data_IF_735605074618
#
_entry.id   IF_735605074618
#
_cell.length_a   1.000
_cell.length_b   1.000
_cell.length_c   1.000
_cell.angle_alpha   90.00
_cell.angle_beta   90.00
_cell.angle_gamma   90.00
#
_symmetry.space_group_name_H-M   'P 1'
#
loop_
_entity.id
_entity.type
_entity.pdbx_description
1 polymer ?
#
# COMPACT_ATOMS: atom_id res chain seq x y z
N UNK A 1 16.89 -9.28 -16.90
CA UNK A 1 17.13 -8.40 -16.32
C UNK A 1 15.72 -7.19 -17.03
N UNK A 2 15.46 -6.76 -16.24
CA UNK A 2 14.19 -5.91 -16.38
C UNK A 2 14.76 -4.39 -16.68
N UNK A 3 14.55 -4.28 -17.95
CA UNK A 3 15.20 -2.38 -17.95
C UNK A 3 13.98 -1.66 -17.62
N UNK A 4 14.60 -0.45 -16.90
CA UNK A 4 13.51 0.24 -15.55
C UNK A 4 14.09 1.89 -16.62
N UNK A 5 13.19 2.21 -16.26
CA UNK A 5 12.72 3.96 -16.52
C UNK A 5 14.60 4.64 -15.85
N UNK A 6 14.61 3.99 -14.30
CA UNK A 6 15.99 4.53 -14.07
C UNK A 6 17.37 4.07 -14.61
N UNK A 7 17.31 2.53 -15.38
CA UNK A 7 18.62 2.25 -15.76
C UNK A 7 18.46 3.03 -17.23
N UNK A 8 17.62 3.73 -17.85
CA UNK A 8 17.77 3.99 -19.19
C UNK A 8 18.04 5.66 -18.71
N UNK A 9 17.66 6.10 -17.49
CA UNK A 9 17.65 7.37 -17.18
C UNK A 9 20.31 7.64 -16.72
N UNK A 10 20.35 6.82 -16.04
CA UNK A 10 21.74 6.37 -15.67
C UNK A 10 22.31 6.00 -17.00
N UNK A 11 21.94 5.26 -18.20
CA UNK A 11 22.60 5.59 -19.17
C UNK A 11 22.94 6.80 -19.41
N UNK A 12 22.04 7.65 -19.72
CA UNK A 12 22.35 9.14 -20.56
C UNK A 12 22.40 9.71 -20.06
N UNK A 13 22.23 9.68 -18.33
CA UNK A 13 22.58 10.79 -16.93
C UNK A 13 23.41 10.04 -15.62
N UNK A 14 24.53 9.38 -16.52
CA UNK A 14 25.36 9.28 -15.29
C UNK A 14 25.71 10.04 -13.99
N UNK A 15 26.05 11.22 -14.48
CA UNK A 15 26.08 12.31 -13.15
C UNK A 15 25.08 13.25 -13.08
N UNK A 16 24.69 13.62 -11.97
CA UNK A 16 23.38 14.60 -11.60
C UNK A 16 23.71 15.93 -12.36
N UNK A 17 22.38 16.04 -12.91
CA UNK A 17 21.73 17.26 -13.74
C UNK A 17 21.56 18.91 -12.70
N UNK A 18 22.50 19.32 -12.53
CA UNK A 18 21.86 20.41 -12.01
C UNK A 18 21.32 21.69 -12.77
N UNK A 19 21.16 22.36 -13.78
CA UNK A 19 21.14 22.99 -14.73
C UNK A 19 20.28 22.29 -15.93
N UNK A 20 19.26 23.41 -16.20
CA UNK A 20 18.48 23.36 -17.34
C UNK A 20 19.06 23.02 -18.59
N UNK A 21 20.08 24.19 -18.48
CA UNK A 21 21.32 24.59 -19.94
C UNK A 21 21.71 22.91 -20.02
N UNK A 22 22.37 22.07 -18.97
CA UNK A 22 23.05 21.03 -19.01
C UNK A 22 21.87 19.48 -19.57
N UNK A 23 20.82 19.76 -18.86
CA UNK A 23 20.12 18.72 -19.24
C UNK A 23 19.57 18.86 -21.38
N UNK A 24 19.51 20.09 -21.51
CA UNK A 24 18.65 20.54 -22.54
C UNK A 24 19.88 19.76 -23.73
N UNK A 25 21.51 20.35 -23.34
CA UNK A 25 22.21 19.37 -24.06
C UNK A 25 22.47 18.35 -24.35
N UNK A 26 22.45 17.52 -23.30
CA UNK A 26 22.75 16.07 -23.19
C UNK A 26 20.53 15.09 -23.77
N UNK A 27 20.03 16.24 -24.02
CA UNK A 27 18.76 15.62 -24.70
C UNK A 27 19.14 15.62 -26.24
N UNK A 28 20.14 15.91 -26.66
CA UNK A 28 20.61 15.80 -27.92
C UNK A 28 19.47 16.96 -28.78
N UNK A 29 18.91 17.51 -28.59
CA UNK A 29 18.10 18.45 -29.13
C UNK A 29 18.79 19.24 -30.74
N UNK A 30 19.97 19.03 -30.73
CA UNK A 30 21.26 19.36 -31.64
C UNK A 30 21.02 18.96 -32.95
N UNK A 31 20.18 18.19 -33.24
CA UNK A 31 19.28 17.45 -34.75
C UNK A 31 17.89 17.87 -34.78
N UNK A 32 17.50 18.69 -33.86
CA UNK A 32 15.99 19.04 -34.01
C UNK A 32 15.85 20.85 -33.85
N UNK A 33 15.26 21.14 -34.64
CA UNK A 33 14.66 22.55 -34.82
C UNK A 33 13.95 22.91 -33.66
N UNK A 34 14.06 22.68 -32.60
CA UNK A 34 13.73 22.84 -31.14
C UNK A 34 14.73 23.66 -30.42
N UNK A 35 15.22 25.34 -30.92
CA UNK A 35 16.49 25.77 -29.69
C UNK A 35 16.01 25.59 -28.28
N UNK A 36 17.32 25.70 -27.74
CA UNK A 36 16.93 26.72 -26.16
C UNK A 36 15.95 26.92 -25.14
N UNK A 37 16.43 28.15 -26.44
CA UNK A 37 15.39 29.59 -25.81
C UNK A 37 13.78 29.23 -25.76
N UNK A 38 13.35 28.43 -26.85
CA UNK A 38 11.77 27.99 -27.20
C UNK A 38 12.04 26.99 -26.15
N UNK A 39 12.28 26.08 -25.94
CA UNK A 39 12.60 24.54 -24.90
C UNK A 39 12.17 24.79 -23.62
N UNK A 40 13.32 26.30 -23.38
CA UNK A 40 12.96 26.30 -21.70
C UNK A 40 11.87 27.64 -21.66
N UNK A 41 11.08 27.96 -22.23
CA UNK A 41 10.06 28.81 -22.19
C UNK A 41 8.91 27.93 -22.02
N UNK A 42 8.71 26.87 -23.10
CA UNK A 42 7.51 26.08 -22.98
C UNK A 42 7.84 24.94 -21.68
N UNK A 43 8.76 24.76 -21.29
CA UNK A 43 8.99 24.01 -20.01
C UNK A 43 9.24 24.59 -18.90
N UNK A 44 9.17 25.94 -18.53
CA UNK A 44 8.68 26.51 -17.73
C UNK A 44 7.18 26.50 -17.49
N UNK A 45 6.89 27.06 -18.92
CA UNK A 45 4.95 26.82 -18.80
C UNK A 45 4.37 26.43 -18.62
N UNK A 46 4.42 25.17 -19.18
CA UNK A 46 4.04 23.86 -19.09
C UNK A 46 4.61 22.86 -18.11
N UNK A 47 5.81 22.71 -17.87
CA UNK A 47 6.40 22.02 -16.84
C UNK A 47 6.48 22.58 -15.43
N UNK A 48 7.60 23.57 -15.23
CA UNK A 48 8.05 23.68 -14.07
C UNK A 48 6.94 24.26 -13.23
N UNK A 49 6.28 25.28 -13.63
CA UNK A 49 5.23 25.97 -13.40
C UNK A 49 4.19 25.29 -12.56
N UNK A 50 3.71 24.42 -13.63
CA UNK A 50 2.89 23.67 -13.14
C UNK A 50 2.70 22.53 -12.49
N UNK A 51 3.65 21.90 -12.51
CA UNK A 51 4.10 20.63 -11.07
C UNK A 51 4.74 21.01 -10.27
N UNK A 52 5.27 21.79 -10.07
CA UNK A 52 7.16 22.46 -8.86
C UNK A 52 6.46 24.11 -8.40
N UNK A 53 7.60 23.76 -7.33
CA UNK A 53 7.29 25.46 -6.97
C UNK A 53 8.68 25.63 -7.07
N UNK A 54 9.03 27.17 -6.76
CA UNK A 54 10.34 27.82 -6.72
C UNK A 54 11.35 26.98 -6.21
N UNK A 55 10.98 26.78 -5.52
CA UNK A 55 12.10 25.96 -4.08
C UNK A 55 12.90 25.05 -5.48
N UNK A 56 12.16 24.23 -6.35
CA UNK A 56 12.51 23.00 -6.55
C UNK A 56 13.60 23.52 -8.39
N UNK A 57 13.05 24.38 -8.77
CA UNK A 57 14.02 25.24 -9.78
C UNK A 57 14.23 26.72 -9.54
N UNK A 58 15.43 27.39 -9.45
CA UNK A 58 15.47 28.83 -9.31
C UNK A 58 16.55 29.28 -10.71
N UNK A 59 16.08 30.90 -11.49
CA UNK A 59 16.50 31.14 -12.18
C UNK A 59 17.97 31.49 -11.50
N UNK A 60 19.34 32.02 -12.65
CA UNK A 60 21.01 31.22 -12.13
C UNK A 60 20.67 32.83 -12.73
N UNK A 61 21.22 33.76 -11.98
CA UNK A 61 21.48 35.52 -11.66
C UNK A 61 22.43 35.17 -13.10
N UNK A 62 21.96 36.67 -13.64
CA UNK A 62 23.12 37.33 -15.07
C UNK A 62 23.63 35.98 -16.07
N UNK A 63 23.14 35.04 -16.20
CA UNK A 63 23.04 34.32 -17.26
C UNK A 63 22.37 34.48 -18.62
N UNK A 64 24.06 34.56 -19.44
CA UNK A 64 22.96 35.51 -21.25
C UNK A 64 21.70 35.11 -21.75
N UNK A 65 21.85 33.69 -21.51
CA UNK A 65 20.57 33.25 -21.76
C UNK A 65 19.79 32.48 -20.64
N UNK A 66 18.08 32.40 -20.37
CA UNK A 66 17.88 31.74 -19.47
C UNK A 66 18.08 30.65 -18.77
N UNK A 67 18.43 30.41 -17.99
CA UNK A 67 18.82 28.96 -16.83
C UNK A 67 18.17 28.99 -16.06
N UNK A 68 18.04 28.06 -15.53
CA UNK A 68 17.82 27.14 -14.25
C UNK A 68 18.72 26.20 -13.64
N UNK A 69 19.15 26.45 -12.19
CA UNK A 69 19.27 25.45 -11.34
C UNK A 69 17.80 24.90 -10.72
N UNK A 70 18.44 22.86 -11.13
CA UNK A 70 17.56 22.39 -10.62
C UNK A 70 17.87 20.93 -9.89
N UNK A 71 16.77 21.03 -9.17
CA UNK A 71 16.30 19.63 -8.19
C UNK A 71 16.34 18.59 -9.22
N UNK A 72 16.74 17.57 -8.38
CA UNK A 72 16.67 15.70 -8.97
C UNK A 72 14.81 15.36 -9.80
N UNK A 73 13.84 16.42 -8.27
CA UNK A 73 12.56 16.23 -8.59
C UNK A 73 12.09 16.87 -10.40
N UNK A 74 13.09 18.34 -9.97
CA UNK A 74 12.90 19.01 -11.42
C UNK A 74 13.38 18.15 -13.01
N UNK A 75 14.38 17.94 -12.28
CA UNK A 75 15.27 17.39 -13.59
C UNK A 75 14.11 15.98 -14.27
N UNK A 76 13.26 14.92 -13.29
CA UNK A 76 12.81 14.03 -13.82
C UNK A 76 11.56 14.50 -14.27
N UNK A 77 10.68 15.36 -14.17
CA UNK A 77 9.53 15.82 -14.58
C UNK A 77 10.24 16.64 -15.88
N UNK A 78 11.14 17.25 -16.23
CA UNK A 78 11.20 17.81 -17.45
C UNK A 78 12.18 16.73 -18.21
N UNK A 79 12.54 15.67 -17.62
CA UNK A 79 12.55 14.83 -18.72
C UNK A 79 11.75 13.90 -19.22
N UNK A 80 10.80 13.64 -18.22
CA UNK A 80 9.65 12.88 -18.46
C UNK A 80 8.31 13.47 -19.67
N UNK A 81 8.66 14.62 -19.65
CA UNK A 81 7.66 15.88 -19.57
C UNK A 81 8.82 16.13 -21.27
N UNK A 82 9.40 15.67 -21.94
CA UNK A 82 10.85 16.09 -21.99
C UNK A 82 9.98 15.74 -24.01
N UNK A 83 9.94 16.20 -25.34
CA UNK A 83 9.64 15.26 -26.71
C UNK A 83 11.33 15.54 -27.43
N UNK A 84 11.72 14.24 -26.75
CA UNK A 84 13.09 14.26 -26.96
C UNK A 84 13.13 12.71 -27.01
N UNK A 85 14.03 11.61 -27.73
CA UNK A 85 13.69 10.36 -28.08
C UNK A 85 14.28 10.00 -26.55
N UNK A 86 14.68 10.39 -25.83
CA UNK A 86 15.46 9.86 -24.38
C UNK A 86 14.17 9.72 -23.87
N UNK A 87 13.47 10.97 -23.46
CA UNK A 87 12.15 10.79 -22.92
C UNK A 87 11.20 9.60 -23.56
N UNK A 88 11.51 9.61 -24.75
CA UNK A 88 10.18 8.76 -25.69
C UNK A 88 10.96 6.97 -24.64
N UNK A 89 11.96 7.24 -24.73
CA UNK A 89 12.55 5.52 -24.38
C UNK A 89 12.29 5.01 -23.10
N UNK A 90 12.57 6.74 -22.28
CA UNK A 90 11.74 6.37 -20.51
C UNK A 90 10.51 6.03 -20.73
N UNK A 91 9.07 6.45 -21.54
CA UNK A 91 7.82 6.71 -21.15
C UNK A 91 7.58 5.05 -22.11
N UNK A 92 8.49 4.53 -22.84
CA UNK A 92 8.14 3.40 -23.68
C UNK A 92 8.30 1.76 -22.23
N UNK A 93 9.10 2.82 -21.95
CA UNK A 93 10.19 1.47 -20.83
C UNK A 93 8.71 1.70 -19.54
N UNK A 94 7.92 2.22 -19.33
CA UNK A 94 7.62 2.60 -18.21
C UNK A 94 5.83 2.44 -18.96
N UNK A 95 5.46 2.61 -19.82
CA UNK A 95 4.41 1.69 -20.95
C UNK A 95 4.38 0.20 -20.45
N UNK A 96 5.83 -0.01 -21.18
CA UNK A 96 5.56 -1.38 -21.25
C UNK A 96 5.94 -2.56 -19.90
N UNK A 97 6.51 -1.94 -18.82
CA UNK A 97 6.35 -2.33 -17.54
C UNK A 97 5.01 -2.27 -16.66
N UNK A 98 4.32 -1.56 -17.21
CA UNK A 98 2.92 -0.98 -16.25
C UNK A 98 1.99 -2.27 -17.37
N UNK A 99 1.73 -2.78 -18.57
CA UNK A 99 1.19 -3.33 -19.85
C UNK A 99 1.24 -4.71 -19.13
N UNK A 100 3.02 -5.05 -18.48
CA UNK A 100 3.36 -6.61 -18.70
C UNK A 100 2.81 -6.00 -16.46
N UNK A 101 2.93 -5.65 -16.03
CA UNK A 101 2.88 -6.05 -14.30
C UNK A 101 1.41 -6.70 -14.45
N UNK A 102 0.74 -5.85 -15.13
CA UNK A 102 -1.13 -5.65 -15.05
C UNK A 102 -1.69 -7.18 -15.78
N UNK A 103 -0.42 -7.62 -16.41
CA UNK A 103 -1.06 -9.21 -17.02
C UNK A 103 -0.30 -10.38 -16.26
N UNK A 104 0.70 -10.31 -15.90
CA UNK A 104 2.18 -11.15 -15.40
C UNK A 104 2.16 -11.15 -14.24
N UNK A 105 1.69 -11.58 -13.32
CA UNK A 105 1.77 -11.52 -11.66
C UNK A 105 3.65 -11.92 -11.44
N UNK A 106 4.04 -13.03 -12.16
CA UNK A 106 4.87 -13.58 -12.27
C UNK A 106 6.48 -12.03 -12.71
N UNK A 107 5.67 -11.38 -13.45
CA UNK A 107 6.55 -10.30 -13.82
C UNK A 107 6.82 -9.34 -12.57
N UNK A 108 5.71 -9.00 -12.14
CA UNK A 108 6.08 -8.29 -11.03
C UNK A 108 7.09 -8.74 -10.04
N UNK A 109 6.77 -9.85 -9.66
CA UNK A 109 7.92 -10.86 -8.59
C UNK A 109 9.32 -10.79 -9.27
N UNK A 110 9.56 -10.78 -10.43
CA UNK A 110 11.01 -10.86 -10.88
C UNK A 110 11.31 -9.13 -10.95
N UNK A 111 10.38 -8.22 -11.54
CA UNK A 111 11.00 -7.08 -11.07
C UNK A 111 10.87 -6.33 -10.10
N UNK A 112 10.28 -6.98 -9.01
CA UNK A 112 10.32 -6.50 -7.58
C UNK A 112 11.94 -7.47 -6.94
N UNK A 113 11.73 -8.64 -7.47
CA UNK A 113 13.29 -9.20 -6.56
C UNK A 113 14.35 -8.52 -7.52
N UNK A 114 14.46 -7.76 -8.87
CA UNK A 114 15.81 -7.39 -9.51
C UNK A 114 15.76 -5.76 -8.52
N UNK A 115 14.43 -5.26 -8.44
CA UNK A 115 14.94 -3.68 -7.83
C UNK A 115 15.51 -4.16 -6.17
N UNK A 116 15.35 -5.15 -5.65
CA UNK A 116 15.58 -5.49 -4.29
C UNK A 116 17.33 -5.94 -4.55
N UNK A 117 17.60 -6.78 -5.27
CA UNK A 117 18.76 -6.92 -5.67
C UNK A 117 19.68 -5.51 -6.14
N UNK A 118 19.34 -4.67 -6.42
CA UNK A 118 19.58 -3.40 -6.98
C UNK A 118 20.25 -2.06 -5.59
N UNK A 119 19.09 -2.37 -4.76
CA UNK A 119 19.01 -1.41 -3.46
C UNK A 119 19.67 -2.39 -2.42
N UNK A 120 20.81 -3.53 -2.60
CA UNK A 120 21.22 -4.17 -1.69
C UNK A 120 20.18 -4.68 -0.48
N UNK A 121 18.94 -4.93 -0.50
CA UNK A 121 18.01 -5.51 0.12
C UNK A 121 18.25 -6.83 0.97
N UNK A 122 18.53 -6.99 1.98
CA UNK A 122 18.39 -8.37 2.14
C UNK A 122 17.52 -9.15 2.22
N UNK A 123 17.46 -10.25 1.83
CA UNK A 123 16.10 -11.56 1.64
C UNK A 123 16.01 -11.33 3.02
N UNK A 124 14.67 -11.34 3.38
CA UNK A 124 14.18 -11.64 4.70
C UNK A 124 13.89 -13.32 4.75
N UNK A 125 13.80 -14.47 5.36
CA UNK A 125 13.46 -15.45 5.06
C UNK A 125 11.94 -15.48 6.50
N UNK A 126 10.88 -15.20 5.82
CA UNK A 126 9.76 -15.34 7.11
C UNK A 126 9.55 -16.77 7.71
N UNK A 127 9.34 -16.45 9.51
CA UNK A 127 9.44 -17.19 10.26
C UNK A 127 8.28 -16.64 11.28
N UNK A 128 7.51 -17.65 11.94
CA UNK A 128 6.55 -17.13 12.52
C UNK A 128 6.89 -16.97 13.81
N UNK A 129 6.93 -15.99 14.33
CA UNK A 129 7.16 -15.31 15.75
C UNK A 129 6.64 -16.49 17.20
N UNK A 130 7.25 -15.92 17.90
CA UNK A 130 7.00 -16.69 19.30
C UNK A 130 5.56 -16.13 19.62
N UNK A 131 4.98 -14.95 19.38
CA UNK A 131 3.97 -14.18 20.01
C UNK A 131 2.96 -14.67 19.17
N UNK A 132 3.16 -14.77 17.75
CA UNK A 132 2.29 -15.40 17.30
C UNK A 132 2.04 -16.79 16.96
N UNK A 133 2.67 -17.02 17.22
CA UNK A 133 2.52 -19.02 17.66
C UNK A 133 1.86 -18.98 18.94
N UNK A 134 2.27 -18.65 19.82
CA UNK A 134 1.77 -18.42 21.47
C UNK A 134 0.18 -18.25 21.20
N UNK A 135 -0.35 -17.08 20.51
CA UNK A 135 -1.85 -16.71 19.99
C UNK A 135 -2.66 -17.70 19.56
N UNK A 136 -1.73 -18.49 18.34
CA UNK A 136 -2.52 -19.40 17.93
C UNK A 136 -2.94 -20.76 18.97
N UNK A 137 -1.89 -20.99 19.55
CA UNK A 137 -2.21 -22.37 20.41
C UNK A 137 -3.08 -21.90 21.52
N UNK A 138 -3.16 -20.47 22.33
CA UNK A 138 -4.09 -20.28 23.17
C UNK A 138 -5.94 -19.99 22.33
N UNK A 139 -5.89 -19.58 21.45
CA UNK A 139 -7.14 -19.60 20.62
C UNK A 139 -7.65 -20.60 20.06
N UNK A 140 -6.45 -21.60 19.50
CA UNK A 140 -6.94 -23.19 18.91
C UNK A 140 -7.83 -22.57 17.27
N UNK A 141 -7.57 -20.77 16.50
CA UNK A 141 -7.97 -20.42 15.63
C UNK A 141 -6.73 -20.08 14.64
N UNK A 142 -7.11 -19.36 13.80
CA UNK A 142 -6.25 -18.69 12.77
C UNK A 142 -5.25 -17.78 13.48
N UNK A 143 -4.40 -17.54 13.81
CA UNK A 143 -3.71 -15.94 14.00
C UNK A 143 -3.12 -15.20 13.24
N UNK A 144 -2.57 -14.15 13.13
CA UNK A 144 -2.13 -13.57 12.17
C UNK A 144 -0.79 -12.18 13.07
N UNK A 145 0.03 -11.41 12.73
CA UNK A 145 0.24 -10.12 12.77
C UNK A 145 0.96 -9.24 11.81
N UNK A 146 1.03 -8.09 12.03
CA UNK A 146 1.79 -7.40 11.03
C UNK A 146 3.55 -6.69 11.50
N UNK A 147 4.26 -6.99 11.29
CA UNK A 147 5.96 -6.53 10.98
C UNK A 147 6.00 -5.64 10.15
N UNK A 148 6.96 -4.73 10.62
CA UNK A 148 8.48 -4.24 10.02
C UNK A 148 9.25 -5.19 9.81
N UNK A 149 9.85 -5.63 8.91
CA UNK A 149 11.08 -6.07 8.80
C UNK A 149 12.91 -6.12 8.05
N UNK A 150 13.67 -6.17 8.53
CA UNK A 150 15.07 -5.99 8.07
C UNK A 150 15.10 -5.09 6.58
N UNK A 151 14.14 -5.94 5.36
CA UNK A 151 14.33 -5.39 3.93
C UNK A 151 13.35 -3.88 3.87
N UNK A 152 12.90 -3.54 4.86
CA UNK A 152 11.99 -2.36 5.31
C UNK A 152 10.77 -2.16 4.74
N UNK A 153 9.96 -3.63 5.00
CA UNK A 153 8.39 -3.66 4.29
C UNK A 153 7.96 -4.44 5.55
N UNK A 154 6.55 -3.77 5.73
CA UNK A 154 5.13 -4.27 6.01
C UNK A 154 5.19 -5.59 5.63
N UNK A 155 5.22 -6.97 6.63
CA UNK A 155 4.96 -8.32 6.62
C UNK A 155 3.49 -8.42 7.12
N UNK A 156 2.82 -9.58 6.68
CA UNK A 156 1.37 -9.85 7.40
C UNK A 156 1.55 -11.35 7.40
N UNK A 157 1.95 -11.80 8.63
CA UNK A 157 2.52 -13.18 8.65
C UNK A 157 1.39 -13.69 9.49
N UNK A 158 0.63 -15.28 9.15
CA UNK A 158 -0.41 -16.07 9.47
C UNK A 158 0.03 -17.44 9.37
N UNK A 159 -0.50 -17.65 10.78
CA UNK A 159 -0.71 -19.14 10.86
C UNK A 159 -2.15 -19.77 11.40
N UNK A 160 -2.37 -20.97 9.89
CA UNK A 160 -3.74 -21.21 10.39
C UNK A 160 -3.27 -22.81 10.41
N UNK A 161 -4.53 -23.51 10.66
CA UNK A 161 -5.18 -24.78 10.84
C UNK A 161 -5.42 -25.38 10.10
N UNK A 162 -5.76 -24.95 8.50
CA UNK A 162 -6.10 -25.74 7.28
C UNK A 162 -5.28 -25.96 7.46
N UNK A 163 -5.70 -27.36 6.49
CA UNK A 163 -4.94 -28.83 6.12
C UNK A 163 -4.56 -28.54 4.76
N UNK A 164 -3.20 -27.48 4.42
CA UNK A 164 -3.04 -27.15 3.06
C UNK A 164 -2.21 -28.27 2.22
N UNK A 165 -2.90 -28.61 1.20
CA UNK A 165 -2.14 -29.83 0.37
C UNK A 165 -0.77 -29.20 -0.66
N UNK A 166 0.34 -29.75 -1.04
CA UNK A 166 0.98 -29.69 -1.63
C UNK A 166 0.81 -28.67 -2.79
N UNK A 167 1.23 -27.68 -2.78
CA UNK A 167 1.16 -26.89 -3.75
C UNK A 167 -0.06 -25.48 -3.62
N UNK A 168 -0.66 -25.62 -2.61
CA UNK A 168 -1.00 -24.47 -1.72
C UNK A 168 -1.20 -23.07 -2.45
N UNK A 169 -1.24 -22.04 -3.03
CA UNK A 169 -0.41 -20.78 -2.82
C UNK A 169 -1.49 -19.85 -3.17
N UNK A 170 -1.11 -18.49 -2.32
CA UNK A 170 -2.17 -17.46 -2.70
C UNK A 170 -2.25 -16.89 -3.99
N UNK A 171 -3.12 -16.81 -4.57
CA UNK A 171 -4.03 -16.68 -5.54
C UNK A 171 -4.13 -15.43 -6.24
N UNK A 172 -4.87 -14.60 -5.07
CA UNK A 172 -5.63 -13.43 -4.89
C UNK A 172 -5.25 -12.54 -3.24
N UNK A 173 -5.27 -12.09 -3.08
CA UNK A 173 -4.95 -10.64 -1.94
C UNK A 173 -5.97 -9.45 -1.60
N UNK A 174 -5.95 -8.91 -0.84
CA UNK A 174 -6.61 -7.36 -1.15
C UNK A 174 -6.43 -7.01 0.44
N UNK A 175 -6.28 -5.47 0.38
CA UNK A 175 -6.31 -5.03 1.53
C UNK A 175 -7.20 -3.72 1.60
N UNK A 176 -8.40 -4.02 2.40
CA UNK A 176 -9.03 -2.55 2.68
C UNK A 176 -8.86 -1.55 3.93
N UNK A 177 -8.56 -0.64 3.89
CA UNK A 177 -8.62 0.47 5.05
C UNK A 177 -9.56 1.39 4.74
N UNK A 178 -10.21 1.22 6.06
CA UNK A 178 -11.15 2.59 6.52
C UNK A 178 -10.83 3.18 8.14
N UNK A 179 -10.74 4.57 7.63
CA UNK A 179 -10.60 5.67 8.54
C UNK A 179 -11.96 5.66 9.55
N UNK A 180 -12.04 5.36 11.09
CA UNK A 180 -12.60 5.35 12.22
C UNK A 180 -12.63 6.31 12.92
N UNK A 181 -12.98 7.78 13.50
CA UNK A 181 -12.66 8.38 14.13
C UNK A 181 -13.79 8.16 15.23
N UNK A 182 -13.06 7.48 17.25
CA UNK A 182 -14.13 7.19 18.20
C UNK A 182 -13.41 7.98 19.37
N UNK A 183 -14.16 8.81 19.97
CA UNK A 183 -13.44 9.45 20.78
C UNK A 183 -12.25 10.88 20.47
N UNK A 184 -12.53 11.02 19.32
CA UNK A 184 -11.11 12.27 18.79
C UNK A 184 -10.25 11.64 18.23
N UNK A 185 -9.86 9.67 18.66
CA UNK A 185 -8.78 9.39 18.05
C UNK A 185 -8.82 8.65 16.76
N UNK A 186 -8.33 8.36 16.00
CA UNK A 186 -8.03 8.07 14.76
C UNK A 186 -7.51 6.46 14.72
N UNK A 187 -8.56 5.69 14.29
CA UNK A 187 -8.50 3.89 13.90
C UNK A 187 -8.53 3.78 12.51
N UNK A 188 -7.61 2.89 11.92
CA UNK A 188 -7.93 2.47 10.63
C UNK A 188 -8.84 0.75 10.95
N UNK A 189 -9.88 0.60 10.24
CA UNK A 189 -10.01 -0.73 10.56
C UNK A 189 -9.76 -1.61 9.41
N UNK A 190 -8.85 -2.21 9.45
CA UNK A 190 -8.16 -3.08 8.18
C UNK A 190 -8.53 -4.54 7.80
N UNK A 191 -9.51 -4.71 6.84
CA UNK A 191 -9.66 -6.04 6.31
C UNK A 191 -9.16 -6.43 5.30
N UNK A 192 -8.93 -7.82 5.59
CA UNK A 192 -7.65 -8.79 4.59
C UNK A 192 -8.75 -9.71 4.12
N UNK A 193 -8.78 -10.13 2.40
CA UNK A 193 -9.22 -11.29 1.98
C UNK A 193 -8.30 -11.72 1.45
N UNK A 194 -7.60 -13.22 1.82
CA UNK A 194 -6.45 -14.14 0.43
C UNK A 194 -7.92 -15.30 -0.04
N UNK A 195 -7.71 -15.45 -1.22
CA UNK A 195 -8.15 -16.03 -2.16
C UNK A 195 -6.70 -17.15 -2.36
N UNK A 196 -6.67 -18.83 -2.05
CA UNK A 196 -5.90 -19.53 -2.61
C UNK A 196 -6.25 -20.39 -4.03
N UNK A 197 -5.61 -20.45 -4.75
CA UNK A 197 -4.99 -21.14 -6.51
C UNK A 197 -6.83 -22.32 -6.03
N UNK A 198 -6.75 -23.11 -4.82
CA UNK A 198 -8.25 -24.29 -4.53
C UNK A 198 -9.67 -23.51 -4.13
N UNK A 199 -9.42 -22.14 -4.57
CA UNK A 199 -10.29 -20.82 -3.91
C UNK A 199 -11.01 -21.02 -3.06
N UNK A 200 -9.83 -21.31 -1.92
CA UNK A 200 -10.42 -21.61 -0.22
C UNK A 200 -10.25 -19.90 -0.27
N UNK A 201 -11.15 -19.29 0.82
CA UNK A 201 -10.90 -18.17 1.21
C UNK A 201 -10.31 -17.93 2.34
N UNK A 202 -9.87 -16.73 2.67
CA UNK A 202 -9.06 -16.43 4.52
C UNK A 202 -9.80 -14.83 4.28
N UNK A 203 -10.52 -14.49 5.37
CA UNK A 203 -10.99 -13.26 5.56
C UNK A 203 -10.76 -12.61 7.07
N UNK A 204 -9.44 -12.02 7.28
CA UNK A 204 -9.47 -11.39 8.11
C UNK A 204 -9.90 -9.63 8.95
N UNK A 205 -9.68 -9.35 9.63
CA UNK A 205 -9.80 -8.00 10.23
C UNK A 205 -9.34 -7.66 11.58
N UNK A 206 -8.64 -6.53 11.66
CA UNK A 206 -7.90 -5.84 12.35
C UNK A 206 -8.16 -4.05 12.58
N UNK A 207 -7.73 -3.63 13.51
CA UNK A 207 -7.89 -2.12 14.29
C UNK A 207 -6.13 -1.78 14.20
N UNK A 208 -5.89 -0.91 13.77
CA UNK A 208 -5.03 -0.21 14.04
C UNK A 208 -5.03 1.28 13.87
N UNK A 209 -4.32 1.73 15.66
CA UNK A 209 -4.20 3.11 16.14
C UNK A 209 -3.34 3.82 15.03
N UNK A 210 -3.82 4.90 14.55
CA UNK A 210 -3.17 5.47 13.83
C UNK A 210 -1.94 6.16 14.26
N UNK A 211 -2.13 6.25 15.74
CA UNK A 211 -0.75 6.42 16.32
C UNK A 211 0.50 5.74 16.83
N UNK A 212 -0.55 4.38 17.22
CA UNK A 212 0.78 3.53 17.26
C UNK A 212 1.59 2.38 16.22
N UNK A 213 0.35 2.52 15.19
CA UNK A 213 1.14 2.16 13.51
C UNK A 213 1.72 3.00 12.44
N UNK A 214 2.07 4.39 12.81
CA UNK A 214 2.08 5.43 12.37
C UNK A 214 3.47 5.31 11.14
N UNK A 215 4.17 4.47 11.46
CA UNK A 215 5.58 3.81 10.95
C UNK A 215 5.19 3.01 9.25
N UNK A 216 4.18 2.24 9.36
CA UNK A 216 3.93 1.02 8.57
C UNK A 216 3.22 2.08 7.22
N UNK A 217 2.72 3.09 7.27
CA UNK A 217 2.00 4.03 6.02
C UNK A 217 3.14 4.27 5.44
N UNK A 218 3.99 5.20 5.57
CA UNK A 218 5.13 5.86 4.79
C UNK A 218 6.27 4.68 4.52
N UNK A 219 5.79 3.26 4.77
CA UNK A 219 6.80 2.11 4.00
C UNK A 219 5.66 1.39 3.20
N UNK A 220 4.21 1.32 3.71
CA UNK A 220 3.41 0.90 2.12
C UNK A 220 3.34 2.34 1.19
N UNK A 221 3.32 3.33 2.06
CA UNK A 221 3.43 4.49 0.23
C UNK A 221 4.48 4.64 -0.16
N UNK A 222 5.82 4.22 0.51
CA UNK A 222 6.92 4.23 -0.24
C UNK A 222 7.24 2.72 -1.29
N UNK A 223 7.33 1.52 -0.79
CA UNK A 223 7.70 0.06 -1.37
C UNK A 223 5.90 -0.20 -2.10
N UNK A 224 4.97 0.34 -1.87
CA UNK A 224 3.84 0.22 -2.50
C UNK A 224 3.58 -1.18 -2.47
N UNK A 225 4.01 -1.83 -1.29
CA UNK A 225 3.96 -3.51 -0.89
C UNK A 225 3.60 -4.13 0.44
N UNK A 226 2.66 -5.18 0.64
CA UNK A 226 2.56 -5.73 1.80
C UNK A 226 3.06 -7.11 1.50
N UNK A 227 4.14 -8.00 2.18
CA UNK A 227 4.53 -9.09 1.95
C UNK A 227 3.41 -9.83 2.95
N UNK A 228 2.52 -10.89 2.26
CA UNK A 228 2.22 -12.10 3.20
C UNK A 228 2.99 -13.19 3.24
N UNK A 229 2.56 -13.80 4.15
CA UNK A 229 3.50 -15.03 4.73
C UNK A 229 2.67 -16.02 5.22
N UNK A 230 1.76 -17.41 4.30
CA UNK A 230 1.08 -17.96 4.70
C UNK A 230 1.69 -19.47 5.59
N UNK A 231 1.65 -19.62 6.95
CA UNK A 231 1.99 -20.76 7.45
C UNK A 231 0.87 -21.79 7.74
N UNK A 232 1.02 -22.98 7.96
CA UNK A 232 0.86 -24.43 8.56
C UNK A 232 1.15 -24.17 10.09
N UNK A 233 0.11 -24.93 10.30
CA UNK A 233 0.12 -25.51 11.63
C UNK A 233 1.76 -25.65 12.70
N UNK A 234 2.21 -26.49 12.00
CA UNK A 234 3.58 -26.87 12.14
C UNK A 234 4.95 -25.65 11.94
N UNK A 235 4.32 -24.69 11.34
CA UNK A 235 5.23 -23.48 11.47
C UNK A 235 6.19 -23.64 9.69
N UNK A 236 5.48 -24.19 8.72
CA UNK A 236 6.09 -24.70 7.58
C UNK A 236 5.71 -23.44 6.77
N UNK A 237 6.33 -22.40 6.12
CA UNK A 237 5.69 -21.75 5.04
C UNK A 237 5.07 -22.51 3.89
N UNK A 238 4.07 -22.29 4.06
CA UNK A 238 2.95 -22.74 2.39
C UNK A 238 3.41 -21.62 1.47
N UNK A 239 3.16 -20.65 1.69
CA UNK A 239 3.20 -19.72 0.50
C UNK A 239 3.44 -18.00 0.68
N UNK A 240 4.41 -17.29 -0.01
CA UNK A 240 4.77 -15.95 0.34
C UNK A 240 4.77 -14.94 -0.79
N UNK A 241 3.42 -14.02 -0.57
CA UNK A 241 3.19 -13.02 -2.01
C UNK A 241 3.01 -11.62 -1.24
N UNK A 242 3.57 -11.21 -3.08
CA UNK A 242 3.91 -9.98 -2.24
C UNK A 242 2.63 -8.57 -2.86
N UNK A 243 1.55 -8.53 -1.82
CA UNK A 243 0.92 -7.46 -2.13
C UNK A 243 0.39 -6.41 -3.10
N UNK A 244 0.84 -5.69 -4.22
CA UNK A 244 0.77 -4.44 -4.67
C UNK A 244 -0.36 -3.27 -4.30
N UNK A 245 -0.43 -2.62 -3.86
CA UNK A 245 -1.44 -1.53 -4.03
C UNK A 245 -1.21 -0.80 -4.89
N UNK A 246 -2.57 -0.32 -5.61
CA UNK A 246 -2.75 0.75 -7.08
C UNK A 246 -3.22 1.64 -6.35
N UNK A 247 -2.49 2.75 -7.50
CA UNK A 247 -2.54 4.04 -7.15
C UNK A 247 -3.46 5.09 -7.01
N UNK A 248 -4.82 4.12 -6.61
CA UNK A 248 -5.82 4.77 -6.27
C UNK A 248 -6.07 4.78 -5.08
N UNK A 249 -5.64 3.44 -4.21
CA UNK A 249 -5.51 3.02 -2.87
C UNK A 249 -4.60 3.52 -2.24
N UNK A 250 -3.53 3.79 -2.75
CA UNK A 250 -2.44 4.81 -2.21
C UNK A 250 -3.35 6.08 -1.96
N UNK A 251 -3.92 6.61 -2.73
CA UNK A 251 -3.90 8.08 -2.63
C UNK A 251 -4.97 8.35 -1.29
N UNK A 252 -5.77 7.16 -1.72
CA UNK A 252 -6.67 7.09 -0.89
C UNK A 252 -6.34 7.10 0.69
N UNK A 253 -5.46 5.87 0.71
CA UNK A 253 -4.84 6.08 2.36
C UNK A 253 -4.03 7.17 2.64
N UNK A 254 -3.43 7.96 1.64
CA UNK A 254 -2.83 9.07 2.05
C UNK A 254 -3.27 10.16 2.00
N UNK A 255 -4.79 10.71 2.05
CA UNK A 255 -5.83 11.23 2.84
C UNK A 255 -6.15 10.98 3.72
N UNK A 256 -6.37 9.61 4.08
CA UNK A 256 -6.80 9.25 5.12
C UNK A 256 -6.07 9.51 6.26
N UNK A 257 -4.42 9.07 6.05
CA UNK A 257 -3.24 9.73 6.84
C UNK A 257 -3.44 11.35 6.95
N UNK A 258 -3.27 12.09 5.86
CA UNK A 258 -3.31 13.18 6.25
C UNK A 258 -4.56 13.61 7.38
N UNK A 259 -5.32 13.31 6.92
CA UNK A 259 -6.80 13.42 8.05
C UNK A 259 -6.68 13.07 9.62
N UNK A 260 -5.49 11.98 9.45
CA UNK A 260 -5.63 10.99 10.94
C UNK A 260 -4.51 12.37 11.67
N UNK A 261 -3.16 12.91 10.84
CA UNK A 261 -2.34 13.36 11.54
C UNK A 261 -3.19 14.97 11.79
N UNK A 262 -4.01 15.77 11.32
CA UNK A 262 -4.11 16.86 11.66
C UNK A 262 -5.06 16.76 12.78
N UNK A 263 -6.03 15.74 12.91
CA UNK A 263 -6.29 15.37 14.41
C UNK A 263 -5.74 15.17 15.30
N UNK A 264 -4.54 14.60 14.82
CA UNK A 264 -3.44 13.78 16.27
C UNK A 264 -2.83 15.61 16.79
N UNK A 265 -2.92 16.22 15.91
CA UNK A 265 -2.29 17.85 16.14
C UNK A 265 -3.14 18.35 17.00
N UNK A 266 -4.39 18.29 17.77
CA UNK A 266 -5.36 18.73 17.98
C UNK A 266 -5.28 17.89 19.04
N UNK A 267 -5.40 16.44 19.20
CA UNK A 267 -5.66 15.96 20.36
C UNK A 267 -4.87 15.96 21.59
N UNK A 268 -5.22 16.08 22.42
CA UNK A 268 -5.33 15.80 23.91
C UNK A 268 -5.12 14.75 24.67
N UNK A 269 -3.97 14.11 24.62
CA UNK A 269 -4.00 12.91 25.41
C UNK A 269 -4.81 13.22 26.98
N UNK A 270 -5.72 12.24 26.63
CA UNK A 270 -6.92 11.94 28.43
C UNK A 270 -6.13 11.38 28.91
N UNK A 271 -5.78 11.49 30.18
CA UNK A 271 -5.21 10.40 31.22
C UNK A 271 -6.10 8.96 31.57
N UNK A 272 -5.19 8.31 31.46
CA UNK A 272 -6.53 6.93 31.65
C UNK A 272 -7.09 6.56 30.51
N UNK A 273 -6.65 6.54 29.00
CA UNK A 273 -7.30 6.08 28.31
C UNK A 273 -6.12 4.90 27.57
N UNK A 274 -6.74 3.69 27.46
CA UNK A 274 -6.46 2.46 26.92
C UNK A 274 -6.27 2.73 25.29
N UNK A 275 -5.94 2.99 24.43
CA UNK A 275 -6.02 2.77 23.04
C UNK A 275 -6.15 1.36 22.28
N UNK A 276 -5.69 0.36 23.49
CA UNK A 276 -5.97 -0.92 22.78
C UNK A 276 -7.44 -1.47 23.39
N UNK A 277 -7.97 -1.27 24.64
CA UNK A 277 -9.25 -1.33 25.01
C UNK A 277 -10.24 -0.51 23.81
N UNK A 278 -9.97 0.59 24.03
CA UNK A 278 -10.76 1.42 22.73
C UNK A 278 -10.56 0.69 21.29
N UNK A 279 -9.82 0.44 21.00
CA UNK A 279 -9.74 -0.58 19.96
C UNK A 279 -10.08 -1.70 19.64
N UNK A 280 -9.99 -2.39 20.62
CA UNK A 280 -10.82 -3.65 20.67
C UNK A 280 -12.49 -3.17 20.55
N UNK A 281 -12.86 -2.41 21.29
CA UNK A 281 -14.39 -2.23 21.89
C UNK A 281 -14.98 -1.38 19.89
N UNK A 282 -13.76 -1.08 19.20
CA UNK A 282 -14.50 -0.76 18.06
C UNK A 282 -14.30 -2.06 17.20
N UNK A 283 -13.02 -2.73 17.19
CA UNK A 283 -13.04 -4.23 16.54
C UNK A 283 -14.39 -4.97 16.86
N UNK A 284 -14.86 -4.90 17.99
CA UNK A 284 -16.02 -5.70 18.60
C UNK A 284 -17.34 -5.12 17.70
N UNK A 285 -17.49 -3.78 17.68
CA UNK A 285 -18.80 -2.74 16.78
C UNK A 285 -18.68 -3.18 15.65
N UNK A 286 -17.41 -3.42 15.21
CA UNK A 286 -17.31 -3.45 13.51
C UNK A 286 -17.68 -5.07 12.82
N UNK A 287 -17.15 -5.95 14.03
CA UNK A 287 -17.31 -7.23 13.91
C UNK A 287 -18.82 -7.51 13.49
N UNK A 288 -19.83 -7.18 13.82
CA UNK A 288 -21.57 -7.26 14.24
C UNK A 288 -22.19 -6.67 13.42
N UNK A 289 -21.59 -6.05 12.00
CA UNK A 289 -22.70 -5.89 10.90
C UNK A 289 -22.75 -6.04 9.30
N UNK A 290 -22.62 -7.45 9.32
CA UNK A 290 -22.64 -7.62 8.03
C UNK A 290 -22.52 -9.60 8.10
N UNK A 291 -21.83 -10.29 8.52
CA UNK A 291 -21.89 -11.52 9.07
C UNK A 291 -22.67 -12.23 10.17
N UNK A 292 -22.73 -11.18 11.36
CA UNK A 292 -23.79 -11.65 12.30
C UNK A 292 -25.41 -10.68 11.87
N UNK A 293 -25.60 -10.04 11.67
CA UNK A 293 -26.54 -9.50 10.97
C UNK A 293 -27.10 -10.73 9.67
N UNK A 294 -26.29 -11.12 8.79
CA UNK A 294 -26.45 -11.83 7.89
C UNK A 294 -27.11 -13.15 8.68
N UNK A 295 -26.18 -13.71 9.74
CA UNK A 295 -26.63 -14.92 10.44
C UNK A 295 -27.91 -14.93 11.31
N UNK A 296 -27.96 -13.23 12.13
CA UNK A 296 -29.20 -13.32 12.95
C UNK A 296 -30.30 -13.07 11.92
N UNK A 297 -30.26 -12.46 10.73
CA UNK A 297 -31.10 -12.66 9.52
C UNK A 297 -31.73 -13.82 9.12
N UNK A 298 -30.43 -14.90 8.64
CA UNK A 298 -31.04 -15.93 8.21
C UNK A 298 -31.88 -17.09 9.51
N UNK A 299 -31.01 -16.80 10.70
CA UNK A 299 -32.36 -17.65 12.04
C UNK A 299 -33.22 -16.78 12.39
N UNK A 300 -33.28 -15.37 11.72
CA UNK A 300 -34.37 -14.56 12.44
C UNK A 300 -36.09 -14.95 11.45
N UNK A 301 -35.58 -14.89 9.90
CA UNK A 301 -36.67 -15.19 8.67
C UNK A 301 -37.15 -16.77 9.02
N UNK A 302 -36.81 -17.75 9.50
CA UNK A 302 -37.56 -18.70 9.49
C UNK A 302 -38.36 -18.72 10.56
N UNK A 303 -38.23 -18.41 11.70
CA UNK A 303 -38.98 -17.79 13.13
C UNK A 303 -40.04 -17.00 12.54
N UNK A 304 -39.44 -16.08 12.02
CA UNK A 304 -40.63 -14.93 11.68
C UNK A 304 -41.64 -15.54 10.57
N UNK A 305 -41.54 -16.71 9.95
CA UNK A 305 -42.54 -17.22 9.21
C UNK A 305 -43.01 -18.17 9.75
N UNK A 306 -42.86 -18.32 10.91
CA UNK A 306 -43.98 -19.44 11.67
C UNK A 306 -44.75 -18.64 12.89
N UNK A 307 -44.92 -17.50 12.44
CA UNK A 307 -45.54 -16.39 13.38
C UNK A 307 -47.13 -16.65 13.59
N UNK A 308 -47.28 -17.59 14.80
CA UNK A 308 -48.44 -17.87 15.52
C UNK A 308 -48.99 -18.00 16.96
N UNK A 309 -47.66 -17.52 17.86
CA UNK A 309 -47.92 -17.49 19.47
C UNK A 309 -46.61 -16.84 19.67
N UNK A 310 -47.16 -16.84 21.65
CA UNK A 310 -46.26 -15.59 22.15
C UNK A 310 -44.59 -16.32 23.03
N UNK A 311 -44.33 -17.73 22.72
CA UNK A 311 -43.40 -18.25 22.49
C UNK A 311 -42.26 -17.99 21.83
N UNK A 312 -42.64 -17.67 21.06
CA UNK A 312 -41.62 -16.72 19.67
C UNK A 312 -40.53 -15.74 20.16
N UNK A 313 -41.38 -14.49 20.78
CA UNK A 313 -41.45 -13.06 21.21
C UNK A 313 -39.59 -13.42 22.17
N UNK A 314 -39.76 -14.09 23.06
CA UNK A 314 -38.57 -14.51 24.02
C UNK A 314 -37.46 -15.29 23.59
N UNK A 315 -37.91 -16.26 22.35
CA UNK A 315 -36.92 -16.83 21.48
C UNK A 315 -36.39 -15.84 20.47
N UNK A 316 -37.19 -14.53 20.18
CA UNK A 316 -36.51 -13.33 19.38
C UNK A 316 -35.23 -13.15 19.91
N UNK A 317 -35.84 -12.56 20.89
CA UNK A 317 -35.12 -11.79 22.63
C UNK A 317 -34.11 -12.06 22.51
N UNK A 318 -33.94 -13.76 23.11
CA UNK A 318 -32.81 -14.32 23.17
C UNK A 318 -31.82 -14.92 21.71
N UNK A 319 -32.57 -14.77 20.81
CA UNK A 319 -31.82 -14.92 19.44
C UNK A 319 -30.74 -13.91 19.11
N UNK A 320 -31.51 -12.49 19.58
CA UNK A 320 -30.83 -11.73 19.33
C UNK A 320 -29.37 -11.03 20.09
N UNK A 321 -30.11 -11.52 21.50
CA UNK A 321 -28.74 -11.39 22.77
C UNK A 321 -27.81 -12.50 22.59
N UNK A 322 -27.78 -13.15 22.08
CA UNK A 322 -26.84 -14.66 21.72
C UNK A 322 -25.82 -14.09 20.85
N UNK A 323 -26.23 -13.38 19.43
CA UNK A 323 -25.63 -12.93 18.47
C UNK A 323 -25.11 -12.16 18.32
N UNK A 324 -25.33 -11.05 19.74
CA UNK A 324 -24.12 -9.67 20.01
C UNK A 324 -23.18 -9.68 20.54
#
# INVERSE_FOLDING_TARGET
MIITPEHIIKKYFPEPIETTRELYERLGFEESVYPYSKWIDDAEKYCLSQYLDESQYTLIPDSEEKNFRITQKAFRVLLESSPSKIGDEIRASFAEISERAAKDPGFLKKLQDQLDQEMGLEKVEPKVSKKLKAKYNQSGQDAFEFSIREDNRVHFDIISGYNFQPGDQIKDAGFWFKLVIEQDIPYHIVDISITLNNEKNFTYRTIWSCMEEREKYPLIHLSRIIRINLFGDNRKLVDSHDYHFSTSQLNGLGADLQKALDLLLEFKPVEGLDLAQLGEKILHSYKLNDQAYAEATSQLVPVMMDYKTRATAEMLEKAFHEAV
#
